data_IF_298876005798
#
_entry.id   IF_298876005798
#
_cell.length_a   1.000
_cell.length_b   1.000
_cell.length_c   1.000
_cell.angle_alpha   90.00
_cell.angle_beta   90.00
_cell.angle_gamma   90.00
#
_symmetry.space_group_name_H-M   'P 1'
#
loop_
_entity.id
_entity.type
_entity.pdbx_description
1 polymer ?
#
# COMPACT_ATOMS: atom_id res chain seq x y z
N UNK A 1 1.71 29.05 -3.02
CA UNK A 1 3.35 28.91 -4.07
C UNK A 1 2.42 27.80 -5.16
N UNK A 2 3.35 28.17 -6.32
CA UNK A 2 3.42 27.01 -6.80
C UNK A 2 4.03 26.05 -7.21
N UNK A 3 3.73 24.98 -6.46
CA UNK A 3 5.02 23.67 -6.53
C UNK A 3 5.64 23.01 -7.83
N UNK A 4 6.68 23.63 -8.39
CA UNK A 4 6.88 22.72 -9.38
C UNK A 4 6.72 21.37 -9.56
N UNK A 5 6.91 20.95 -10.61
CA UNK A 5 6.56 19.48 -10.38
C UNK A 5 7.47 18.66 -10.13
N UNK A 6 8.91 19.14 -10.03
CA UNK A 6 9.78 18.42 -9.53
C UNK A 6 9.90 18.27 -7.60
N UNK A 7 9.36 19.62 -7.48
CA UNK A 7 8.83 19.43 -5.91
C UNK A 7 7.90 18.54 -5.35
N UNK A 8 6.49 18.66 -6.46
CA UNK A 8 5.55 17.55 -6.32
C UNK A 8 5.93 15.98 -6.31
N UNK A 9 6.91 15.78 -7.49
CA UNK A 9 7.15 14.68 -7.74
C UNK A 9 8.23 13.57 -6.58
N UNK A 10 8.96 14.73 -5.94
CA UNK A 10 9.62 14.52 -4.73
C UNK A 10 9.09 13.96 -3.39
N UNK A 11 7.63 15.23 -2.95
CA UNK A 11 6.85 15.04 -2.09
C UNK A 11 5.89 13.75 -2.25
N UNK A 12 5.18 13.59 -2.90
CA UNK A 12 4.29 12.40 -3.36
C UNK A 12 5.27 10.91 -3.23
N UNK A 13 6.71 11.06 -3.98
CA UNK A 13 7.79 10.07 -3.58
C UNK A 13 8.09 9.82 -2.40
N UNK A 14 8.38 10.76 -1.45
CA UNK A 14 8.80 10.89 -0.04
C UNK A 14 7.39 10.45 0.97
N UNK A 15 6.24 10.94 0.94
CA UNK A 15 5.27 10.65 1.45
C UNK A 15 5.08 9.25 1.16
N UNK A 16 5.21 8.30 -0.17
CA UNK A 16 4.64 7.21 -0.57
C UNK A 16 6.00 6.21 -0.17
N UNK A 17 7.03 6.83 0.00
CA UNK A 17 8.08 6.32 0.59
C UNK A 17 8.36 5.60 2.24
N UNK A 18 8.14 6.40 3.10
CA UNK A 18 7.33 6.91 4.31
C UNK A 18 5.91 5.81 4.44
N UNK A 19 5.16 5.98 4.01
CA UNK A 19 4.07 5.05 3.94
C UNK A 19 3.85 4.05 3.68
N UNK A 20 4.99 3.45 2.80
CA UNK A 20 5.21 2.02 2.07
C UNK A 20 6.34 1.28 3.26
N UNK A 21 6.90 2.24 4.29
CA UNK A 21 7.76 1.36 5.40
C UNK A 21 8.39 0.49 4.74
N UNK A 22 9.96 0.16 4.02
CA UNK A 22 10.37 -0.96 3.47
C UNK A 22 11.15 -1.25 4.52
N UNK A 23 11.50 -0.57 5.76
CA UNK A 23 12.32 -1.01 7.24
C UNK A 23 11.36 -1.95 7.77
N UNK A 24 10.68 -1.09 7.71
CA UNK A 24 9.06 -1.74 9.30
C UNK A 24 8.65 -3.21 8.16
N UNK A 25 8.35 -2.98 6.99
CA UNK A 25 8.33 -4.77 5.95
C UNK A 25 9.03 -5.47 5.99
N UNK A 26 10.35 -5.32 6.03
CA UNK A 26 11.34 -6.52 5.76
C UNK A 26 11.24 -7.60 7.17
N UNK A 27 11.42 -6.98 7.93
CA UNK A 27 11.49 -8.34 9.17
C UNK A 27 10.27 -9.24 9.16
N UNK A 28 9.34 -8.52 8.80
CA UNK A 28 7.81 -9.44 8.72
C UNK A 28 8.05 -10.46 7.76
N UNK A 29 8.40 -10.24 5.98
CA UNK A 29 8.72 -9.96 4.48
C UNK A 29 9.98 -11.70 5.01
N UNK A 30 11.08 -10.76 5.33
CA UNK A 30 12.35 -12.12 6.19
C UNK A 30 11.34 -13.18 6.85
N UNK A 31 10.80 -13.37 7.72
CA UNK A 31 9.88 -14.23 8.01
C UNK A 31 8.83 -15.30 7.31
N UNK A 32 8.25 -14.44 6.42
CA UNK A 32 7.29 -15.36 5.35
C UNK A 32 8.08 -16.10 4.38
N UNK A 33 9.68 -15.59 4.08
CA UNK A 33 10.29 -16.32 3.33
C UNK A 33 11.05 -17.16 4.00
N UNK A 34 11.17 -17.50 5.31
CA UNK A 34 12.01 -18.73 6.28
C UNK A 34 11.95 -19.68 5.85
N UNK A 35 13.18 -20.55 5.18
CA UNK A 35 13.10 -21.89 4.28
C UNK A 35 13.27 -21.97 3.18
N UNK A 36 12.92 -20.50 2.19
CA UNK A 36 12.56 -20.75 0.93
C UNK A 36 14.23 -19.96 0.10
N UNK A 37 14.57 -20.86 -0.72
CA UNK A 37 15.54 -20.44 -1.66
C UNK A 37 16.05 -18.76 -1.95
N UNK A 38 17.02 -18.14 -2.08
CA UNK A 38 17.13 -16.73 -2.30
C UNK A 38 16.22 -16.41 -3.60
N UNK A 39 16.38 -17.04 -4.84
CA UNK A 39 15.69 -17.25 -6.44
C UNK A 39 14.29 -16.82 -6.18
N UNK A 40 13.62 -17.89 -4.93
CA UNK A 40 11.75 -17.48 -4.87
C UNK A 40 11.82 -16.93 -3.77
N UNK A 41 12.62 -16.30 -2.95
CA UNK A 41 12.53 -14.92 -2.42
C UNK A 41 12.73 -13.45 -3.15
N UNK A 42 13.44 -13.74 -4.10
CA UNK A 42 13.21 -12.55 -5.28
C UNK A 42 12.08 -12.60 -5.66
N UNK A 43 11.67 -14.03 -6.35
CA UNK A 43 10.50 -13.70 -6.96
C UNK A 43 9.14 -13.50 -6.69
N UNK A 44 9.27 -13.68 -5.21
CA UNK A 44 8.44 -13.53 -4.44
C UNK A 44 8.00 -11.86 -4.04
N UNK A 45 9.21 -11.30 -3.82
CA UNK A 45 9.40 -10.00 -3.78
C UNK A 45 9.03 -9.54 -4.78
N UNK A 46 9.56 -9.57 -5.93
CA UNK A 46 8.68 -8.56 -6.99
C UNK A 46 7.04 -8.77 -6.86
N UNK A 47 6.80 -10.08 -7.51
CA UNK A 47 5.35 -10.59 -7.12
C UNK A 47 4.23 -9.65 -6.53
N UNK A 48 4.96 -9.35 -5.20
CA UNK A 48 4.49 -8.80 -4.11
C UNK A 48 4.28 -7.02 -4.37
N UNK A 49 5.14 -6.75 -4.97
CA UNK A 49 5.78 -5.20 -5.57
C UNK A 49 4.69 -4.98 -6.60
N UNK A 50 4.41 -5.59 -7.44
CA UNK A 50 3.95 -5.83 -9.03
C UNK A 50 2.46 -5.92 -8.44
N UNK A 51 2.22 -6.75 -7.44
CA UNK A 51 0.39 -7.19 -7.12
C UNK A 51 0.40 -5.55 -6.27
N UNK A 52 1.19 -5.33 -5.43
CA UNK A 52 1.25 -3.65 -5.18
C UNK A 52 0.67 -2.33 -5.42
N UNK A 53 1.67 -2.39 -6.52
CA UNK A 53 1.88 -1.53 -7.78
C UNK A 53 0.38 -1.31 -8.45
N UNK A 54 0.07 -2.56 -8.94
CA UNK A 54 -1.38 -2.49 -9.96
C UNK A 54 -2.24 -2.21 -8.59
N UNK A 55 -2.39 -2.38 -7.74
CA UNK A 55 -3.52 -1.98 -6.87
C UNK A 55 -3.38 -0.58 -6.72
N UNK A 56 -2.42 -0.11 -6.50
CA UNK A 56 -2.36 1.51 -6.03
C UNK A 56 -2.98 1.81 -7.47
N UNK A 57 -2.27 1.99 -8.63
CA UNK A 57 -2.48 2.33 -10.21
C UNK A 57 -4.22 2.77 -10.07
N UNK A 58 -4.41 1.22 -9.82
CA UNK A 58 -6.14 0.84 -10.52
C UNK A 58 -6.78 1.57 -9.32
N UNK A 59 -6.68 2.31 -7.84
CA UNK A 59 -6.96 3.08 -7.56
C UNK A 59 -6.98 4.75 -7.89
N UNK A 60 -5.67 5.10 -8.29
CA UNK A 60 -5.24 6.18 -8.63
C UNK A 60 -6.03 6.80 -9.56
N UNK A 61 -6.34 5.65 -11.05
CA UNK A 61 -6.95 6.13 -11.67
C UNK A 61 -8.62 6.04 -11.94
N UNK A 62 -9.05 5.15 -10.74
CA UNK A 62 -10.58 4.41 -11.05
C UNK A 62 -10.71 4.78 -9.43
N UNK A 63 -9.97 4.91 -8.60
CA UNK A 63 -10.73 5.42 -6.87
C UNK A 63 -11.99 5.94 -6.97
N UNK A 64 -11.87 7.20 -7.17
CA UNK A 64 -12.75 8.28 -6.87
C UNK A 64 -14.32 7.69 -7.34
N UNK A 65 -14.12 6.94 -8.67
CA UNK A 65 -15.29 6.74 -9.56
C UNK A 65 -15.47 5.31 -8.93
N UNK A 66 -14.61 4.47 -7.98
CA UNK A 66 -15.40 3.35 -7.46
C UNK A 66 -15.99 4.06 -5.86
N UNK A 67 -15.22 4.75 -5.22
CA UNK A 67 -15.62 5.04 -4.14
C UNK A 67 -16.88 6.33 -3.91
N UNK A 68 -17.25 6.83 -5.11
CA UNK A 68 -18.78 7.37 -5.46
C UNK A 68 -19.33 6.24 -5.78
N UNK A 69 -19.39 5.16 -6.78
CA UNK A 69 -20.67 4.24 -6.92
C UNK A 69 -20.61 3.39 -5.25
N UNK A 70 -19.62 3.35 -4.56
CA UNK A 70 -20.29 3.00 -3.28
C UNK A 70 -20.38 3.85 -2.04
N UNK A 71 -20.68 4.97 -2.76
CA UNK A 71 -21.12 6.11 -1.57
C UNK A 71 -20.51 6.16 -0.49
N UNK A 72 -19.02 5.98 -0.89
CA UNK A 72 -18.10 5.87 0.14
C UNK A 72 -17.31 7.74 0.37
N UNK A 73 -17.05 8.23 1.75
CA UNK A 73 -16.29 9.23 1.58
C UNK A 73 -14.73 8.93 1.74
N UNK A 74 -13.46 9.78 0.98
CA UNK A 74 -12.41 9.82 1.17
C UNK A 74 -12.45 9.27 2.78
N UNK A 75 -12.37 10.45 3.63
CA UNK A 75 -12.64 10.61 4.91
C UNK A 75 -12.73 9.30 5.29
N UNK A 76 -13.84 8.49 4.99
CA UNK A 76 -14.34 6.91 5.96
C UNK A 76 -13.41 6.10 5.37
N UNK A 77 -12.69 6.29 4.06
CA UNK A 77 -11.39 5.06 3.56
C UNK A 77 -10.33 5.42 4.59
N UNK A 78 -10.12 7.07 4.60
CA UNK A 78 -8.81 7.16 5.64
C UNK A 78 -8.95 6.24 6.75
N UNK A 79 -10.19 6.87 7.62
CA UNK A 79 -10.64 6.10 8.91
C UNK A 79 -10.16 4.15 8.81
N UNK A 80 -11.32 3.94 7.89
CA UNK A 80 -10.96 2.28 7.91
C UNK A 80 -9.30 1.99 7.49
N UNK A 81 -9.00 2.68 6.98
CA UNK A 81 -7.27 2.50 6.65
C UNK A 81 -6.72 2.19 7.76
N UNK A 82 -6.21 3.57 8.18
CA UNK A 82 -5.82 3.79 9.73
C UNK A 82 -6.01 2.79 10.68
N UNK A 83 -7.42 2.08 10.70
CA UNK A 83 -8.17 1.20 12.03
C UNK A 83 -7.16 -0.06 11.35
N UNK A 84 -7.30 -0.27 10.12
CA UNK A 84 -6.45 -1.54 9.48
C UNK A 84 -5.15 -1.91 9.94
N UNK A 85 -4.52 -0.44 9.39
CA UNK A 85 -3.02 -0.61 10.10
C UNK A 85 -3.04 -0.50 11.07
N UNK A 86 -3.72 -0.24 12.05
CA UNK A 86 -3.76 -0.35 13.90
C UNK A 86 -3.67 -1.62 14.09
N UNK A 87 -4.80 -2.65 13.77
CA UNK A 87 -4.78 -3.87 13.81
C UNK A 87 -4.34 -4.93 13.56
N UNK A 88 -3.44 -4.25 12.09
CA UNK A 88 -1.92 -5.10 11.45
C UNK A 88 -1.42 -5.40 12.76
N UNK A 89 -0.34 -4.08 12.80
CA UNK A 89 0.38 -3.68 13.48
C UNK A 89 0.28 -4.56 15.12
N UNK A 90 -1.68 -4.47 15.59
CA UNK A 90 -1.40 -5.59 16.94
C UNK A 90 -0.81 -6.45 17.48
N UNK A 91 -1.77 -6.88 15.77
CA UNK A 91 -1.65 -8.81 15.27
C UNK A 91 -0.18 -8.90 15.39
N UNK A 92 0.85 -8.12 15.07
CA UNK A 92 2.33 -8.45 14.55
C UNK A 92 2.63 -8.18 16.22
N UNK A 93 2.76 -7.77 16.65
CA UNK A 93 3.11 -6.74 18.62
C UNK A 93 2.54 -8.19 19.40
N UNK A 94 1.40 -8.87 18.81
CA UNK A 94 1.17 -9.85 19.84
C UNK A 94 1.23 -11.71 19.29
N UNK A 95 2.54 -11.32 17.98
CA UNK A 95 2.71 -12.31 17.79
C UNK A 95 1.97 -13.61 16.49
N UNK A 96 0.33 -13.07 17.03
CA UNK A 96 -0.96 -13.50 15.95
C UNK A 96 -0.44 -13.78 14.91
N UNK A 97 0.46 -12.91 14.13
CA UNK A 97 0.36 -13.02 13.00
C UNK A 97 0.81 -14.35 12.20
N UNK A 98 1.00 -15.28 13.21
CA UNK A 98 1.98 -16.58 12.59
C UNK A 98 1.42 -17.93 11.73
N UNK A 99 -0.09 -17.72 12.65
CA UNK A 99 -1.00 -18.62 12.76
C UNK A 99 -1.87 -18.56 11.15
N UNK A 100 -2.25 -17.43 10.74
CA UNK A 100 -2.99 -17.24 9.60
C UNK A 100 -2.23 -17.10 8.59
N UNK A 101 -0.50 -17.20 8.37
CA UNK A 101 0.34 -16.98 7.17
C UNK A 101 0.75 -18.56 6.44
N UNK A 102 0.06 -19.51 7.28
CA UNK A 102 0.47 -20.43 6.92
C UNK A 102 -0.41 -21.00 5.42
N UNK A 103 -0.23 -19.94 4.16
CA UNK A 103 -0.50 -20.13 3.21
C UNK A 103 0.32 -20.71 2.27
N UNK A 104 0.35 -21.92 1.83
CA UNK A 104 0.44 -23.02 1.08
C UNK A 104 0.91 -22.16 -0.47
N UNK A 105 2.30 -21.77 -0.54
CA UNK A 105 3.10 -22.03 -1.81
C UNK A 105 2.74 -20.77 -2.96
N UNK A 106 1.69 -19.91 -2.65
CA UNK A 106 1.41 -18.85 -3.99
C UNK A 106 0.76 -17.99 -3.27
N UNK A 107 0.01 -17.94 -2.50
CA UNK A 107 -0.86 -16.42 -1.62
C UNK A 107 0.21 -15.72 -0.68
N UNK A 108 1.72 -15.79 -0.59
CA UNK A 108 2.06 -15.07 0.02
C UNK A 108 2.56 -13.67 -0.34
N UNK A 109 2.46 -13.87 -1.31
CA UNK A 109 2.37 -12.62 -2.17
C UNK A 109 0.76 -11.77 -2.32
N UNK A 110 0.30 -12.23 -2.18
CA UNK A 110 -1.35 -11.32 -2.29
C UNK A 110 -1.49 -11.30 -1.21
N UNK A 111 -1.52 -11.75 -0.23
CA UNK A 111 -2.06 -11.73 1.54
C UNK A 111 -0.97 -12.33 2.30
N UNK A 112 -0.30 -11.60 3.01
CA UNK A 112 -0.57 -10.30 3.48
C UNK A 112 0.66 -9.07 2.63
N UNK A 113 1.15 -9.27 1.61
CA UNK A 113 2.55 -8.84 1.45
C UNK A 113 1.86 -7.84 0.23
N UNK A 114 1.52 -8.30 -0.68
CA UNK A 114 1.04 -7.71 -1.88
C UNK A 114 -0.35 -6.59 -1.42
N UNK A 115 -1.52 -7.15 -0.45
CA UNK A 115 -2.51 -6.50 0.55
C UNK A 115 -2.42 -7.10 1.64
N UNK A 116 -2.91 -6.38 2.80
CA UNK A 116 -2.45 -5.03 2.99
C UNK A 116 -1.30 -4.25 3.54
N UNK A 117 -0.41 -5.19 3.21
CA UNK A 117 0.85 -4.04 3.93
C UNK A 117 1.65 -3.14 2.43
N UNK A 118 1.72 -4.00 1.55
CA UNK A 118 2.65 -3.11 0.27
C UNK A 118 1.46 -1.86 -0.01
N UNK A 119 0.68 -2.38 -1.39
CA UNK A 119 -0.70 -1.88 -1.59
C UNK A 119 -1.74 -1.68 -0.13
N UNK A 120 -1.34 -0.80 0.65
CA UNK A 120 -2.24 -0.63 2.01
C UNK A 120 -3.16 0.74 1.63
N UNK A 121 -4.44 0.77 2.83
CA UNK A 121 -4.93 1.79 2.55
C UNK A 121 -4.80 2.97 2.57
N UNK A 122 -3.50 3.00 3.01
CA UNK A 122 -2.87 4.36 3.68
C UNK A 122 -1.80 4.60 2.07
N UNK A 123 -1.47 3.96 1.73
CA UNK A 123 -1.18 4.47 0.12
C UNK A 123 -1.60 4.53 -1.04
N UNK A 124 -2.93 3.51 -0.89
CA UNK A 124 -3.98 3.88 -1.28
C UNK A 124 -4.73 5.32 -1.73
N UNK A 125 -5.14 5.93 -0.25
CA UNK A 125 -5.30 7.32 -0.10
C UNK A 125 -4.70 8.39 -0.56
N UNK A 126 -3.32 7.86 -0.19
CA UNK A 126 -2.41 9.20 -0.62
C UNK A 126 -2.30 9.20 -1.85
N UNK A 127 -2.02 8.58 -3.19
CA UNK A 127 -2.07 8.37 -4.20
C UNK A 127 -3.10 8.94 -4.73
N UNK A 128 -4.57 8.66 -3.85
CA UNK A 128 -6.08 9.47 -4.58
C UNK A 128 -5.76 10.41 -4.58
N UNK A 129 -4.99 11.57 -3.85
CA UNK A 129 -4.94 12.77 -3.00
C UNK A 129 -3.84 13.17 -4.04
N UNK A 130 -3.05 12.42 -4.06
CA UNK A 130 -1.69 13.61 -5.16
C UNK A 130 -2.50 13.39 -6.62
N UNK A 131 -3.39 12.97 -6.83
CA UNK A 131 -3.93 12.72 -8.27
C UNK A 131 -5.11 14.12 -8.25
N UNK A 132 -5.52 14.21 -7.26
CA UNK A 132 -6.71 15.45 -6.90
C UNK A 132 -6.00 16.64 -7.07
N UNK A 133 -4.95 16.85 -6.07
CA UNK A 133 -4.20 18.03 -6.53
C UNK A 133 -3.01 18.05 -7.74
N UNK A 134 -2.64 17.30 -8.59
CA UNK A 134 -2.62 17.40 -10.18
C UNK A 134 -3.83 18.01 -10.73
N UNK A 135 -5.06 17.71 -10.75
CA UNK A 135 -6.20 17.95 -11.18
C UNK A 135 -6.49 19.58 -10.72
N UNK A 136 -5.99 19.85 -9.45
CA UNK A 136 -6.47 21.32 -9.36
C UNK A 136 -5.63 22.19 -9.53
N UNK A 137 -4.42 21.95 -9.55
CA UNK A 137 -3.12 22.87 -10.22
C UNK A 137 -2.86 22.66 -11.65
N UNK A 138 -4.18 22.19 -12.25
CA UNK A 138 -4.11 22.17 -13.81
C UNK A 138 -5.23 22.90 -14.20
N UNK A 139 -6.61 22.77 -13.54
CA UNK A 139 -7.47 23.64 -13.45
C UNK A 139 -7.35 25.48 -12.82
N UNK A 140 -6.58 25.45 -12.42
CA UNK A 140 -6.47 26.90 -11.90
C UNK A 140 -7.14 27.63 -10.93
N UNK A 141 -7.43 26.44 -9.64
CA UNK A 141 -7.87 27.15 -8.57
C UNK A 141 -7.01 26.78 -7.60
#
# INVERSE_FOLDING_TARGET
MKTSAVTFAIQSFVTLFVILDPPGVAPVFISLIKGKSAKESRKLAVQAAGVSLLVITVFALFGRFILNYLNISISAMQAAGGLLLLLVSLQLLTGQGKEELDLKDSSVALVPLGTPLLAGPGAIVATMIFVQQVHDVAHGV
#
